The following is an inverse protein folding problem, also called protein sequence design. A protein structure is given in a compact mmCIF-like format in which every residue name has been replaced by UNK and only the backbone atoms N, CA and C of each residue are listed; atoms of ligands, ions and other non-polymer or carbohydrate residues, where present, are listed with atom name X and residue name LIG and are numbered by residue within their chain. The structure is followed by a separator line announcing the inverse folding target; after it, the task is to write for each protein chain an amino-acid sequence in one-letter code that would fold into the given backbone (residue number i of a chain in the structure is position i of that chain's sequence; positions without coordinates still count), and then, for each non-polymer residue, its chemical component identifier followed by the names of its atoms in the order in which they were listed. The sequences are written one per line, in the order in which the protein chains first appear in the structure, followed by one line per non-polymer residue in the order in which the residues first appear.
data_IF_220344817265
#
_entry.id   IF_220344817265
#
_cell.length_a   1.000
_cell.length_b   1.000
_cell.length_c   1.000
_cell.angle_alpha   90.00
_cell.angle_beta   90.00
_cell.angle_gamma   90.00
#
_symmetry.space_group_name_H-M   'P 1'
#
loop_
_entity.id
_entity.type
_entity.pdbx_description
1 polymer ?
#
# COMPACT_ATOMS: atom_id res chain seq x y z
N UNK A 1 0.22 -22.98 24.68
CA UNK A 1 0.08 -22.38 23.25
C UNK A 1 -1.82 -21.84 23.53
N UNK A 2 -1.84 -20.56 22.82
CA UNK A 2 -3.44 -20.04 22.90
C UNK A 2 -3.61 -19.86 21.84
N UNK A 3 -4.96 -20.67 20.84
CA UNK A 3 -5.19 -20.25 19.33
C UNK A 3 -6.52 -19.97 19.24
N UNK A 4 -6.56 -19.02 18.77
CA UNK A 4 -8.04 -18.23 18.49
C UNK A 4 -8.29 -18.79 16.82
N UNK A 5 -9.84 -19.18 16.75
CA UNK A 5 -10.18 -19.58 15.38
C UNK A 5 -11.85 -18.47 15.69
N UNK A 6 -11.62 -18.45 13.96
CA UNK A 6 -13.18 -17.47 13.67
C UNK A 6 -13.54 -17.61 12.39
N UNK A 7 -15.11 -17.41 12.14
CA UNK A 7 -15.59 -17.59 10.67
C UNK A 7 -15.04 -16.01 9.84
N UNK A 8 -14.35 -16.41 8.66
CA UNK A 8 -14.47 -14.89 7.76
C UNK A 8 -15.78 -15.24 6.90
N UNK A 9 -16.66 -14.55 6.97
CA UNK A 9 -17.98 -14.52 6.27
C UNK A 9 -18.09 -13.55 4.85
N UNK A 10 -16.38 -12.45 4.71
CA UNK A 10 -16.62 -11.81 3.65
C UNK A 10 -16.20 -12.56 2.96
N UNK A 11 -16.31 -11.73 1.23
CA UNK A 11 -14.83 -12.93 0.25
C UNK A 11 -13.60 -12.40 0.23
N UNK A 12 -12.29 -13.27 0.64
CA UNK A 12 -11.38 -12.79 0.67
C UNK A 12 -10.54 -13.70 -0.90
N UNK A 13 -9.36 -13.08 -0.82
CA UNK A 13 -8.32 -13.46 -1.93
C UNK A 13 -7.41 -14.33 -1.64
N UNK A 14 -7.24 -15.51 -2.11
CA UNK A 14 -5.88 -16.66 -1.85
C UNK A 14 -4.82 -15.95 -1.89
N UNK A 15 -4.72 -14.92 -2.56
CA UNK A 15 -3.13 -14.07 -2.40
C UNK A 15 -3.10 -12.81 -2.37
N UNK A 16 -2.11 -12.40 -1.82
CA UNK A 16 -1.58 -10.72 -2.23
C UNK A 16 -1.75 -9.99 -3.16
N UNK A 17 -1.38 -10.86 -4.14
CA UNK A 17 -1.23 -10.21 -5.60
C UNK A 17 -2.55 -9.21 -6.58
N UNK A 18 -3.23 -9.48 -6.26
CA UNK A 18 -4.58 -8.95 -6.36
C UNK A 18 -4.62 -7.67 -5.85
N UNK A 19 -4.52 -7.92 -5.01
CA UNK A 19 -4.07 -6.34 -3.53
C UNK A 19 -3.18 -5.54 -4.25
N UNK A 20 -1.75 -6.23 -4.83
CA UNK A 20 -1.15 -5.67 -4.88
C UNK A 20 -0.87 -4.92 -6.19
N UNK A 21 -1.66 -5.62 -7.20
CA UNK A 21 -1.56 -5.23 -8.79
C UNK A 21 -3.07 -3.82 -8.47
N UNK A 22 -3.78 -3.97 -7.54
CA UNK A 22 -5.16 -2.75 -7.54
C UNK A 22 -4.01 -1.69 -6.73
N UNK A 23 -2.65 -1.84 -5.79
CA UNK A 23 -2.52 -0.47 -5.74
C UNK A 23 -1.25 0.04 -6.18
N UNK A 24 -0.77 -0.71 -7.51
CA UNK A 24 -0.62 -0.34 -8.36
C UNK A 24 -1.00 0.68 -8.98
N UNK A 25 -2.35 0.17 -9.54
CA UNK A 25 -3.35 1.25 -10.46
C UNK A 25 -3.29 2.12 -9.75
N UNK A 26 -3.56 2.36 -8.18
CA UNK A 26 -3.86 3.23 -7.40
C UNK A 26 -2.68 4.32 -7.38
N UNK A 27 -1.43 4.01 -7.22
CA UNK A 27 -0.15 4.23 -7.56
C UNK A 27 0.19 5.16 -9.03
N UNK A 28 -0.47 4.72 -9.76
CA UNK A 28 -0.45 4.78 -10.90
C UNK A 28 -1.41 6.38 -11.17
N UNK A 29 -2.94 6.12 -10.93
CA UNK A 29 -3.83 7.45 -10.67
C UNK A 29 -3.64 8.08 -10.02
N UNK A 30 -3.33 7.92 -8.70
CA UNK A 30 -2.77 9.46 -7.92
C UNK A 30 -1.75 9.91 -7.40
N UNK A 31 -0.70 9.33 -7.86
CA UNK A 31 0.76 9.47 -7.53
C UNK A 31 1.46 9.83 -9.06
N UNK A 32 0.80 9.55 -10.14
CA UNK A 32 1.38 10.08 -11.37
C UNK A 32 0.87 11.50 -11.99
N UNK A 33 -0.09 11.68 -11.36
CA UNK A 33 -0.41 13.06 -11.81
C UNK A 33 0.24 14.42 -11.84
N UNK A 34 0.98 14.57 -10.92
CA UNK A 34 1.79 15.58 -10.45
C UNK A 34 3.40 15.31 -10.81
N UNK A 35 3.93 14.62 -10.50
CA UNK A 35 5.28 14.09 -11.04
C UNK A 35 5.42 12.92 -11.59
N UNK A 36 6.84 12.13 -11.61
CA UNK A 36 7.26 10.81 -11.95
C UNK A 36 6.44 10.01 -10.91
N UNK A 37 6.46 8.88 -10.92
CA UNK A 37 6.30 8.15 -9.35
C UNK A 37 7.82 7.97 -8.92
N UNK A 38 7.38 7.20 -7.35
CA UNK A 38 8.60 7.42 -6.51
C UNK A 38 8.76 5.43 -6.21
N UNK A 39 9.62 5.10 -6.72
CA UNK A 39 9.65 3.65 -6.63
C UNK A 39 9.34 3.20 -5.13
N UNK A 40 8.16 2.27 -5.13
CA UNK A 40 8.48 1.35 -3.64
C UNK A 40 9.84 1.31 -2.99
N UNK A 41 10.61 0.82 -3.41
CA UNK A 41 11.49 0.57 -2.78
C UNK A 41 12.86 1.59 -2.48
N UNK A 42 12.38 2.80 -2.87
CA UNK A 42 12.72 4.06 -2.73
C UNK A 42 13.17 4.48 -0.97
N UNK A 43 12.11 4.49 -0.29
CA UNK A 43 12.34 5.19 1.14
C UNK A 43 12.19 3.96 2.24
N UNK A 44 12.14 3.67 3.69
CA UNK A 44 12.10 2.85 4.56
C UNK A 44 10.61 2.66 5.02
N UNK A 45 10.22 1.27 5.42
CA UNK A 45 9.01 1.00 5.33
C UNK A 45 8.37 2.12 6.59
N UNK A 46 8.97 2.71 7.62
CA UNK A 46 8.49 3.38 8.85
C UNK A 46 8.03 5.34 8.05
N UNK A 47 9.52 5.55 6.87
CA UNK A 47 8.91 6.45 6.04
C UNK A 47 7.90 7.02 5.14
N UNK A 48 7.49 6.09 4.59
CA UNK A 48 6.02 5.53 3.62
C UNK A 48 5.11 6.22 4.37
N UNK A 49 4.88 5.72 5.42
CA UNK A 49 3.34 6.46 5.88
C UNK A 49 3.27 8.08 6.33
N UNK A 50 4.23 8.76 6.19
CA UNK A 50 4.38 9.98 6.40
C UNK A 50 3.84 10.51 4.96
N UNK A 51 4.81 10.20 4.23
CA UNK A 51 5.06 10.03 2.37
C UNK A 51 3.66 9.88 1.88
N UNK A 52 3.15 8.98 1.79
CA UNK A 52 2.08 8.44 1.65
C UNK A 52 0.80 9.31 1.77
N UNK A 53 0.53 9.73 3.35
CA UNK A 53 -0.45 10.56 4.02
C UNK A 53 -0.24 12.28 3.08
N UNK A 54 0.73 12.90 2.86
CA UNK A 54 1.24 14.03 2.40
C UNK A 54 0.76 13.80 0.96
N UNK A 55 0.91 12.93 0.45
CA UNK A 55 0.58 12.62 -1.56
C UNK A 55 -0.95 12.58 -1.70
N UNK A 56 -1.25 11.68 -0.61
CA UNK A 56 -2.88 11.81 -0.53
C UNK A 56 -3.96 12.72 -0.47
N UNK A 57 -3.50 13.10 0.54
CA UNK A 57 -3.96 14.74 1.15
C UNK A 57 -4.19 15.89 0.04
N UNK A 58 -3.60 15.32 -0.96
CA UNK A 58 -3.58 16.08 -2.52
C UNK A 58 -4.25 15.84 -3.70
N UNK A 59 -5.33 14.67 -3.34
CA UNK A 59 -5.48 13.92 -4.46
C UNK A 59 -7.26 13.68 -3.59
N UNK A 60 -8.19 13.19 -4.44
CA UNK A 60 -9.53 12.66 -4.23
C UNK A 60 -9.46 10.77 -3.78
N UNK A 61 -8.67 10.68 -3.61
CA UNK A 61 -7.95 9.56 -2.90
C UNK A 61 -9.02 8.99 -1.99
N UNK A 62 -9.52 7.99 -1.75
CA UNK A 62 -10.20 7.75 -0.50
C UNK A 62 -9.52 6.74 1.35
N UNK A 63 -9.42 7.26 1.90
CA UNK A 63 -8.83 6.73 3.45
C UNK A 63 -8.53 5.18 2.85
N UNK A 64 -9.20 4.15 2.70
CA UNK A 64 -9.54 2.80 2.69
C UNK A 64 -8.02 2.90 1.06
N UNK A 65 -8.28 3.30 0.14
CA UNK A 65 -7.42 3.03 -0.99
C UNK A 65 -5.98 3.91 -1.15
N UNK A 66 -6.09 5.14 0.51
CA UNK A 66 -4.57 5.62 0.57
C UNK A 66 -4.18 4.30 1.51
N UNK A 67 -4.69 3.47 2.76
CA UNK A 67 -4.51 2.62 3.49
C UNK A 67 -3.84 1.17 2.45
N UNK A 68 -4.16 0.58 1.63
CA UNK A 68 -4.06 -0.20 0.91
C UNK A 68 -2.31 0.11 0.05
N UNK A 69 -2.64 1.44 -0.69
CA UNK A 69 -1.26 1.86 -1.20
C UNK A 69 -0.11 1.94 -0.04
N UNK A 70 -0.65 2.75 0.64
CA UNK A 70 0.16 2.76 1.89
C UNK A 70 1.05 1.45 2.25
N UNK A 71 0.28 0.19 2.76
CA UNK A 71 0.78 -1.06 2.71
C UNK A 71 1.58 -1.56 1.63
N UNK A 72 1.36 -1.64 0.45
CA UNK A 72 1.99 -1.41 -0.81
C UNK A 72 3.37 -1.19 -0.82
N UNK A 73 3.33 0.58 -0.65
CA UNK A 73 4.89 0.55 -0.05
C UNK A 73 5.26 0.32 0.82
N UNK A 74 5.07 0.17 1.82
CA UNK A 74 5.51 -0.81 3.13
C UNK A 74 6.46 -1.67 3.10
N UNK A 75 5.51 -2.76 2.24
CA UNK A 75 5.46 -4.16 1.76
C UNK A 75 6.81 -4.27 1.08
N UNK A 76 6.63 -3.47 -0.15
CA UNK A 76 8.09 -3.31 -0.94
C UNK A 76 8.76 -2.39 -0.75
N UNK A 77 9.29 -1.93 0.92
CA UNK A 77 10.01 -0.32 1.09
C UNK A 77 11.61 -1.56 0.77
N UNK A 78 12.56 -0.09 1.08
CA UNK A 78 14.03 -0.58 0.76
C UNK A 78 14.57 -1.64 1.63
N UNK A 79 13.91 -1.36 3.09
CA UNK A 79 14.63 -2.50 4.40
C UNK A 79 14.02 -3.29 4.48
N UNK A 80 12.65 -3.81 3.72
CA UNK A 80 11.90 -5.34 3.56
C UNK A 80 12.33 -6.16 2.21
N UNK A 81 12.35 -5.46 1.39
CA UNK A 81 12.73 -6.22 0.01
C UNK A 81 14.11 -7.11 0.29
N UNK A 82 14.98 -6.46 0.58
CA UNK A 82 16.19 -6.94 1.47
C UNK A 82 17.00 -7.95 2.01
N UNK A 83 15.43 -8.52 2.90
CA UNK A 83 15.89 -9.04 3.77
C UNK A 83 15.40 -10.75 3.42
#
# INVERSE_FOLDING_TARGET
AVSLTGAIDSPVVDTLDPVWSYAEELDNVYCATCHAKIPSNHFTVNAWGPVAKSMGDRTDISAENLEILTKFFQHHAKDVVGH
#
